data_IF_579398618090
#
_entry.id   IF_579398618090
#
_cell.length_a   1.000
_cell.length_b   1.000
_cell.length_c   1.000
_cell.angle_alpha   90.00
_cell.angle_beta   90.00
_cell.angle_gamma   90.00
#
_symmetry.space_group_name_H-M   'P 1'
#
loop_
_entity.id
_entity.type
_entity.pdbx_description
1 polymer ?
#
# COMPACT_ATOMS: atom_id res chain seq x y z
N UNK A 1 -27.33 16.52 -7.51
CA UNK A 1 -27.35 15.77 -6.96
C UNK A 1 -25.64 14.90 -6.28
N UNK A 2 -25.26 14.71 -5.24
CA UNK A 2 -23.36 14.43 -4.99
C UNK A 2 -23.92 12.97 -4.56
N UNK A 3 -23.59 12.36 -5.72
CA UNK A 3 -23.65 10.68 -5.78
C UNK A 3 -21.94 10.45 -4.42
N UNK A 4 -22.51 9.81 -3.34
CA UNK A 4 -21.47 9.22 -3.00
C UNK A 4 -20.67 8.47 -3.34
N UNK A 5 -19.27 8.41 -2.80
CA UNK A 5 -18.11 7.67 -3.82
C UNK A 5 -17.66 6.68 -2.60
N UNK A 6 -17.73 5.60 -2.68
CA UNK A 6 -17.31 4.12 -1.74
C UNK A 6 -15.44 4.16 -2.05
N UNK A 7 -14.39 4.37 -1.77
CA UNK A 7 -13.00 4.64 -1.85
C UNK A 7 -12.37 3.27 -0.62
N UNK A 8 -11.88 1.88 -1.23
CA UNK A 8 -10.92 1.15 -0.68
C UNK A 8 -9.82 1.42 -0.19
N UNK A 9 -10.23 1.55 1.18
CA UNK A 9 -8.59 2.11 1.94
C UNK A 9 -7.79 0.95 1.97
N UNK A 10 -6.47 1.27 1.02
CA UNK A 10 -5.03 0.15 1.03
C UNK A 10 -5.62 -0.95 0.70
N UNK A 11 -6.74 -1.35 -0.51
CA UNK A 11 -7.55 -2.09 -1.14
C UNK A 11 -8.77 -2.72 -0.17
N UNK A 12 -8.69 -4.14 -0.30
CA UNK A 12 -9.56 -4.80 0.27
C UNK A 12 -9.05 -5.26 1.76
N UNK A 13 -8.23 -4.30 2.57
CA UNK A 13 -7.06 -4.57 3.41
C UNK A 13 -7.94 -5.05 5.12
N UNK A 14 -9.64 -5.11 5.04
CA UNK A 14 -10.07 -5.43 6.22
C UNK A 14 -9.75 -7.11 6.21
N UNK A 15 -9.77 -7.93 4.32
CA UNK A 15 -10.14 -9.06 3.79
C UNK A 15 -8.31 -9.56 3.76
N UNK A 16 -7.52 -9.01 3.11
CA UNK A 16 -6.41 -8.88 2.36
C UNK A 16 -5.31 -8.11 3.07
N UNK A 17 -4.16 -8.43 2.72
CA UNK A 17 -2.65 -8.00 3.28
C UNK A 17 -3.00 -6.32 2.67
N UNK A 18 -3.24 -4.99 3.66
CA UNK A 18 -3.19 -4.07 2.86
C UNK A 18 -2.12 -3.59 1.22
N UNK A 19 -2.29 -2.91 0.53
CA UNK A 19 -1.17 -2.30 -0.29
C UNK A 19 -0.81 -3.18 -1.09
N UNK A 20 -1.25 -4.80 -1.00
CA UNK A 20 -0.80 -5.38 -2.31
C UNK A 20 -1.78 -5.79 -3.28
N UNK A 21 -1.52 -6.12 -4.23
CA UNK A 21 -2.30 -6.71 -5.63
C UNK A 21 -3.41 -7.23 -5.26
N UNK A 22 -3.52 -8.35 -4.47
CA UNK A 22 -4.44 -9.23 -4.04
C UNK A 22 -5.75 -8.13 -3.29
N UNK A 23 -5.15 -7.27 -2.57
CA UNK A 23 -6.05 -6.60 -1.52
C UNK A 23 -6.84 -5.58 -2.81
N UNK A 24 -6.01 -5.03 -3.82
CA UNK A 24 -6.76 -4.31 -4.59
C UNK A 24 -7.48 -5.33 -5.82
N UNK A 25 -7.44 -5.96 -6.39
CA UNK A 25 -8.40 -6.67 -7.25
C UNK A 25 -9.56 -6.96 -6.78
N UNK A 26 -9.50 -7.70 -5.21
CA UNK A 26 -10.24 -8.01 -4.60
C UNK A 26 -11.78 -6.72 -4.22
N UNK A 27 -10.82 -5.73 -4.02
CA UNK A 27 -11.70 -4.38 -3.89
C UNK A 27 -12.54 -3.79 -4.91
N UNK A 28 -11.45 -4.08 -6.54
CA UNK A 28 -12.51 -3.99 -7.53
C UNK A 28 -13.13 -4.99 -7.73
N UNK A 29 -13.05 -6.42 -7.62
CA UNK A 29 -14.00 -7.18 -7.54
C UNK A 29 -15.60 -7.36 -6.80
N UNK A 30 -14.96 -6.71 -5.61
CA UNK A 30 -16.45 -5.78 -4.61
C UNK A 30 -17.36 -4.33 -5.41
N UNK A 31 -16.51 -3.52 -6.55
CA UNK A 31 -17.56 -2.75 -7.06
C UNK A 31 -16.88 -1.48 -6.09
N UNK A 32 -15.98 -1.15 -5.82
CA UNK A 32 -15.69 0.56 -4.96
C UNK A 32 -15.08 1.42 -6.34
N UNK A 33 -15.86 2.76 -5.98
CA UNK A 33 -15.24 3.42 -6.88
C UNK A 33 -13.83 4.29 -7.04
N UNK A 34 -13.29 4.26 -5.86
CA UNK A 34 -11.84 4.07 -6.14
C UNK A 34 -11.33 2.95 -5.23
N UNK A 35 -9.89 2.62 -5.26
CA UNK A 35 -8.59 2.43 -4.72
C UNK A 35 -7.80 3.22 -3.92
N UNK A 36 -7.68 3.37 -2.48
CA UNK A 36 -6.13 4.44 -1.92
C UNK A 36 -5.46 3.41 -1.61
N UNK A 37 -4.54 4.23 -1.61
CA UNK A 37 -2.96 3.44 -1.43
C UNK A 37 -1.96 4.54 -1.00
N UNK A 38 -0.92 4.10 0.01
CA UNK A 38 -0.17 5.15 1.10
C UNK A 38 1.22 4.81 -0.30
N UNK A 39 1.65 6.20 0.09
CA UNK A 39 3.07 5.85 -1.22
C UNK A 39 4.44 6.79 -0.11
N UNK A 40 5.50 5.94 -0.25
CA UNK A 40 6.63 6.62 0.44
C UNK A 40 7.58 6.48 -0.21
N UNK A 41 9.00 6.89 -0.28
CA UNK A 41 10.08 7.04 -1.28
C UNK A 41 11.57 6.06 -0.54
N UNK A 42 11.60 5.42 -1.46
CA UNK A 42 13.50 4.73 -1.04
C UNK A 42 14.27 5.85 -1.20
N UNK A 43 15.19 5.27 -0.58
CA UNK A 43 16.49 6.33 -0.82
C UNK A 43 16.94 6.84 -2.08
N UNK A 44 16.92 6.07 -3.22
CA UNK A 44 16.85 6.18 -4.50
C UNK A 44 16.18 6.82 -4.91
N UNK A 45 15.01 7.48 -4.77
CA UNK A 45 13.82 8.19 -5.10
C UNK A 45 13.03 7.26 -5.74
N UNK A 46 12.59 6.18 -5.71
CA UNK A 46 11.75 5.19 -6.08
C UNK A 46 10.33 5.51 -5.22
N UNK A 47 9.45 5.29 -5.63
CA UNK A 47 7.74 5.21 -5.15
C UNK A 47 7.92 3.97 -4.66
N UNK A 48 7.04 3.97 -3.33
CA UNK A 48 6.82 2.03 -3.06
C UNK A 48 5.19 2.66 -2.56
N UNK A 49 5.09 1.16 -2.49
CA UNK A 49 3.08 1.30 -1.67
C UNK A 49 3.47 0.69 -0.37
N UNK A 50 3.55 1.28 0.90
CA UNK A 50 2.80 1.11 1.87
C UNK A 50 2.92 2.34 2.88
N UNK A 51 2.30 1.82 3.59
CA UNK A 51 1.96 3.13 4.91
C UNK A 51 2.95 3.47 6.00
N UNK A 52 3.47 2.47 6.36
CA UNK A 52 4.83 3.13 7.86
C UNK A 52 5.45 3.48 6.54
N UNK A 53 6.22 4.69 7.58
CA UNK A 53 7.64 4.36 6.96
C UNK A 53 8.86 4.09 7.63
N UNK A 54 8.63 3.02 8.33
CA UNK A 54 8.96 1.85 8.72
C UNK A 54 8.82 0.41 8.13
N UNK A 55 9.66 -0.17 8.07
CA UNK A 55 9.43 -1.86 7.60
C UNK A 55 8.73 -2.09 8.54
N UNK A 56 8.98 -2.83 9.86
CA UNK A 56 8.79 -3.43 10.86
C UNK A 56 7.36 -3.87 11.09
N UNK A 57 5.82 -3.36 10.54
CA UNK A 57 4.74 -3.57 11.09
C UNK A 57 4.62 -4.79 9.58
N UNK A 58 5.11 -4.66 8.64
CA UNK A 58 4.54 -5.52 7.45
C UNK A 58 5.78 -6.38 6.75
N UNK A 59 6.81 -6.27 7.58
CA UNK A 59 8.10 -7.55 7.01
C UNK A 59 8.57 -7.43 8.25
N UNK A 60 8.79 -7.06 9.49
CA UNK A 60 9.61 -7.49 10.41
C UNK A 60 10.96 -6.83 10.24
N UNK A 61 10.97 -5.87 9.52
CA UNK A 61 12.52 -5.62 9.71
C UNK A 61 12.73 -4.20 10.35
N UNK A 62 13.71 -4.09 10.79
CA UNK A 62 13.83 -2.89 11.80
C UNK A 62 14.56 -2.15 10.85
N UNK A 63 14.13 -1.30 9.91
CA UNK A 63 14.80 -0.55 9.02
C UNK A 63 13.75 0.73 8.66
N UNK A 64 14.03 2.12 8.14
CA UNK A 64 13.25 2.96 7.40
C UNK A 64 13.39 2.67 6.40
N UNK A 65 11.91 2.74 5.57
CA UNK A 65 11.96 2.82 3.31
C UNK A 65 12.94 4.03 3.03
N UNK A 66 13.35 4.88 3.62
CA UNK A 66 13.68 5.61 2.84
C UNK A 66 15.19 5.29 3.29
N UNK A 67 15.94 4.23 4.25
CA UNK A 67 17.36 4.20 4.44
C UNK A 67 17.39 2.93 3.26
N UNK A 68 16.86 2.42 2.46
CA UNK A 68 16.68 1.45 1.58
C UNK A 68 16.59 2.11 0.11
N UNK A 69 17.83 1.51 -0.78
CA UNK A 69 17.37 1.03 -2.37
C UNK A 69 16.39 0.52 -2.55
N UNK A 70 15.59 0.89 -3.60
CA UNK A 70 14.35 -0.16 -4.36
C UNK A 70 14.59 -1.73 -4.43
N UNK A 71 15.84 -1.98 -4.82
CA UNK A 71 16.45 -3.04 -5.28
C UNK A 71 16.63 -4.55 -3.56
N UNK A 72 16.80 -3.61 -2.08
CA UNK A 72 16.57 -4.21 -1.33
C UNK A 72 15.30 -3.88 -0.57
N UNK A 73 14.58 -2.93 -1.09
CA UNK A 73 13.37 -2.63 -0.49
C UNK A 73 12.50 -4.11 -0.99
N UNK A 74 12.65 -4.69 -2.21
CA UNK A 74 11.81 -5.87 -2.72
C UNK A 74 12.41 -7.10 -2.57
N UNK A 75 13.28 -7.76 -1.38
CA UNK A 75 13.46 -8.71 -0.88
C UNK A 75 12.77 -9.09 0.19
#
# INVERSE_FOLDING_TARGET
>A
MHTRRLYAHRGASAELPENTMPAFERAVTVGVDALEMDVQLTRDDQLIVVHDDRCARTTGAQLAWAALDLADARR
#
